data_IF_707161933245
#
_entry.id   IF_707161933245
#
_cell.length_a   1.000
_cell.length_b   1.000
_cell.length_c   1.000
_cell.angle_alpha   90.00
_cell.angle_beta   90.00
_cell.angle_gamma   90.00
#
_symmetry.space_group_name_H-M   'P 1'
#
loop_
_entity.id
_entity.type
_entity.pdbx_description
1 polymer ?
#
# COMPACT_ATOMS: atom_id res chain seq x y z
N UNK A 1 9.80 11.55 -0.47
CA UNK A 1 8.02 11.06 -0.28
C UNK A 1 8.49 9.45 -0.38
N UNK A 2 7.43 8.73 0.77
CA UNK A 2 7.30 7.56 0.86
C UNK A 2 5.76 7.16 0.17
N UNK A 3 6.63 6.42 -1.02
CA UNK A 3 5.45 6.15 -2.28
C UNK A 3 4.92 4.62 -1.87
N UNK A 4 5.01 4.13 -1.48
CA UNK A 4 4.97 2.58 -0.90
C UNK A 4 2.96 2.17 -1.32
N UNK A 5 2.46 3.19 -0.68
CA UNK A 5 1.09 2.61 -1.19
C UNK A 5 0.42 3.13 -2.59
N UNK A 6 0.89 3.91 -3.03
CA UNK A 6 0.68 4.37 -4.25
C UNK A 6 1.16 3.75 -4.99
N UNK A 7 2.40 3.14 -5.14
CA UNK A 7 3.78 2.64 -5.95
C UNK A 7 4.35 3.38 -7.09
N UNK A 8 5.01 3.51 -8.51
CA UNK A 8 5.12 4.32 -9.09
C UNK A 8 3.97 4.09 -10.33
N UNK A 9 3.63 2.76 -10.06
CA UNK A 9 2.42 3.32 -11.13
C UNK A 9 1.11 4.26 -11.24
N UNK A 10 1.27 4.60 -10.00
CA UNK A 10 0.07 5.76 -9.80
C UNK A 10 0.44 6.96 -9.86
N UNK A 11 1.85 7.03 -8.84
CA UNK A 11 1.94 8.17 -8.74
C UNK A 11 3.71 8.23 -9.18
N UNK A 12 4.27 9.09 -9.55
CA UNK A 12 5.45 9.31 -9.34
C UNK A 12 6.27 11.12 -9.09
N UNK A 13 6.95 10.95 -7.32
CA UNK A 13 6.69 12.16 -6.86
C UNK A 13 7.84 13.00 -7.20
N UNK A 14 8.87 12.66 -8.22
CA UNK A 14 10.49 12.93 -8.49
C UNK A 14 9.39 13.79 -9.50
N UNK A 15 8.81 13.52 -10.09
CA UNK A 15 7.99 14.47 -11.42
C UNK A 15 7.34 15.97 -10.36
N UNK A 16 7.16 15.95 -9.19
CA UNK A 16 6.09 16.72 -8.57
C UNK A 16 7.73 17.15 -7.39
N UNK A 17 8.81 17.42 -8.13
CA UNK A 17 9.81 17.78 -7.10
C UNK A 17 10.31 17.08 -6.11
N UNK A 18 10.11 15.84 -5.47
CA UNK A 18 10.54 15.27 -4.35
C UNK A 18 11.88 14.92 -4.93
N UNK A 19 12.80 15.22 -4.16
CA UNK A 19 14.47 14.73 -4.30
C UNK A 19 14.86 13.09 -4.00
N UNK A 20 13.99 12.60 -3.55
CA UNK A 20 13.99 11.12 -2.63
C UNK A 20 12.82 10.66 -2.78
N UNK A 21 12.40 9.52 -3.35
CA UNK A 21 11.49 8.38 -3.38
C UNK A 21 11.78 7.38 -3.16
N UNK A 22 10.98 6.82 -2.07
CA UNK A 22 10.93 5.78 -1.14
C UNK A 22 10.03 5.07 -1.39
N UNK A 23 10.42 3.87 -1.14
CA UNK A 23 9.49 2.43 -1.38
C UNK A 23 9.69 1.47 -0.52
N UNK A 24 9.22 0.58 0.88
CA UNK A 24 8.94 -0.57 1.11
C UNK A 24 8.60 -1.39 0.06
N UNK A 25 9.69 -2.19 -0.97
CA UNK A 25 9.49 -2.90 -1.71
C UNK A 25 9.33 -4.33 -1.41
N UNK A 26 9.01 -4.43 0.22
CA UNK A 26 8.22 -5.54 0.45
C UNK A 26 6.91 -5.54 -0.06
N UNK A 27 6.31 -4.63 -0.25
CA UNK A 27 4.74 -3.93 -0.39
C UNK A 27 4.35 -4.75 -1.95
N UNK A 28 3.60 -3.61 -2.62
CA UNK A 28 3.54 -3.67 -3.75
C UNK A 28 4.60 -3.73 -4.97
N UNK A 29 5.81 -3.29 -4.94
CA UNK A 29 6.98 -3.49 -5.76
C UNK A 29 7.38 -5.12 -6.16
N UNK A 30 7.51 -5.84 -4.89
CA UNK A 30 7.43 -7.46 -4.84
C UNK A 30 5.88 -7.88 -5.09
N UNK A 31 5.07 -7.34 -4.25
CA UNK A 31 3.84 -7.78 -4.22
C UNK A 31 3.27 -9.22 -4.00
N UNK A 32 4.40 -10.10 -3.49
CA UNK A 32 4.19 -11.71 -3.61
C UNK A 32 4.05 -12.37 -2.45
N UNK A 33 4.25 -10.85 -0.92
CA UNK A 33 4.67 -11.69 0.16
C UNK A 33 5.95 -12.62 0.82
N UNK A 34 7.14 -12.47 -0.13
CA UNK A 34 8.10 -13.44 -0.40
C UNK A 34 9.61 -12.83 0.12
N UNK A 35 9.32 -11.28 -0.42
CA UNK A 35 10.70 -10.84 0.50
C UNK A 35 10.77 -9.24 1.15
N UNK A 36 11.87 -8.85 1.67
CA UNK A 36 12.27 -8.41 2.63
C UNK A 36 12.93 -6.88 1.83
N UNK A 37 12.69 -6.22 1.17
CA UNK A 37 13.10 -4.92 0.57
C UNK A 37 13.24 -3.78 0.71
N UNK A 38 13.62 -2.46 0.66
CA UNK A 38 13.71 -1.46 0.66
C UNK A 38 14.61 -0.60 -0.92
N UNK A 39 13.88 0.48 -1.56
CA UNK A 39 14.15 0.92 -2.64
C UNK A 39 14.01 2.60 -2.45
N UNK A 40 14.96 3.36 -2.74
CA UNK A 40 15.23 5.01 -3.04
C UNK A 40 15.22 5.29 -4.21
N UNK A 41 14.49 5.97 -5.08
CA UNK A 41 14.70 6.43 -6.07
C UNK A 41 14.99 7.95 -6.32
N UNK A 42 16.32 8.26 -6.52
CA UNK A 42 16.75 9.49 -6.92
C UNK A 42 17.99 10.22 -7.68
N UNK A 43 18.10 11.03 -7.62
CA UNK A 43 19.46 11.85 -8.84
C UNK A 43 20.68 11.57 -8.66
N UNK A 44 21.65 11.31 -9.39
CA UNK A 44 22.47 10.31 -9.66
C UNK A 44 23.89 11.29 -8.14
N UNK A 45 23.70 12.67 -8.38
CA UNK A 45 24.01 13.46 -7.22
C UNK A 45 24.14 12.46 -5.93
N UNK A 46 22.31 12.44 -5.46
CA UNK A 46 22.22 11.99 -4.26
C UNK A 46 22.27 10.19 -4.09
N UNK A 47 22.17 10.18 -5.16
CA UNK A 47 22.40 8.24 -5.13
C UNK A 47 24.04 8.03 -4.88
N UNK A 48 25.02 8.58 -4.98
CA UNK A 48 26.38 8.70 -4.78
C UNK A 48 26.31 9.15 -2.78
N UNK A 49 25.92 10.02 -2.65
CA UNK A 49 25.44 10.53 -1.50
C UNK A 49 25.28 9.20 -0.52
N UNK A 50 24.18 8.66 -0.82
CA UNK A 50 23.43 7.72 -0.17
C UNK A 50 24.43 6.34 -0.40
N UNK A 51 25.45 6.23 -1.01
CA UNK A 51 25.93 5.38 -1.76
C UNK A 51 27.01 5.26 -0.41
N UNK A 52 27.82 6.07 -0.06
CA UNK A 52 28.54 6.38 0.70
C UNK A 52 28.14 6.01 2.00
N UNK A 53 26.56 5.97 2.21
CA UNK A 53 26.28 5.88 3.54
C UNK A 53 26.03 3.96 3.71
N UNK A 54 25.74 3.81 2.48
CA UNK A 54 25.30 2.07 2.96
C UNK A 54 26.72 1.45 2.96
N UNK A 55 27.99 1.86 2.35
CA UNK A 55 29.00 1.48 2.83
C UNK A 55 29.65 1.56 4.40
N UNK A 56 28.66 1.96 5.26
CA UNK A 56 29.10 2.22 6.81
C UNK A 56 28.15 1.65 7.01
N UNK A 57 26.68 1.43 7.22
CA UNK A 57 26.02 1.02 7.54
C UNK A 57 25.15 -0.35 7.26
N UNK A 58 25.56 -1.09 6.09
CA UNK A 58 26.11 -2.08 5.32
C UNK A 58 24.47 -2.64 4.88
N UNK A 59 23.50 -1.84 4.67
CA UNK A 59 22.04 -2.20 4.71
C UNK A 59 22.50 -2.56 2.99
N UNK A 60 22.54 -3.60 2.42
CA UNK A 60 22.86 -3.98 1.26
C UNK A 60 21.98 -4.99 1.18
N UNK A 61 20.61 -5.16 -0.02
CA UNK A 61 19.95 -5.82 -0.13
C UNK A 61 20.55 -7.39 -0.60
N UNK A 62 20.38 -8.61 -0.60
CA UNK A 62 20.84 -9.73 -1.27
C UNK A 62 20.18 -9.70 -2.37
N UNK A 63 21.45 -10.16 -3.51
CA UNK A 63 20.78 -10.91 -4.76
C UNK A 63 19.69 -11.63 -5.15
N UNK A 64 19.32 -12.64 -4.53
CA UNK A 64 18.50 -13.71 -4.53
C UNK A 64 16.75 -12.60 -4.30
N UNK A 65 17.13 -12.00 -3.06
CA UNK A 65 15.95 -10.75 -2.66
C UNK A 65 15.74 -9.73 -4.00
N UNK A 66 16.78 -8.96 -4.29
CA UNK A 66 16.85 -8.29 -5.43
C UNK A 66 16.22 -8.66 -6.43
N UNK A 67 16.61 -10.25 -7.11
CA UNK A 67 15.96 -10.91 -8.01
C UNK A 67 14.20 -11.37 -7.91
N UNK A 68 14.16 -11.28 -6.61
CA UNK A 68 12.29 -11.87 -6.54
C UNK A 68 11.72 -10.36 -6.36
N UNK A 69 12.11 -9.40 -6.11
CA UNK A 69 11.67 -7.99 -6.60
C UNK A 69 11.34 -7.81 -7.57
N UNK A 70 12.83 -8.00 -8.42
CA UNK A 70 12.04 -7.71 -10.21
C UNK A 70 11.38 -8.68 -10.57
N UNK A 71 11.47 -10.12 -9.78
CA UNK A 71 10.54 -10.72 -11.01
C UNK A 71 9.35 -10.49 -10.39
N UNK A 72 8.65 -10.15 -9.45
CA UNK A 72 7.38 -9.12 -8.70
C UNK A 72 7.30 -7.88 -9.66
N UNK A 73 8.16 -7.33 -10.06
CA UNK A 73 7.87 -5.78 -10.75
C UNK A 73 7.30 -6.02 -12.27
N UNK A 74 7.87 -7.15 -12.69
CA UNK A 74 7.19 -7.42 -14.04
C UNK A 74 5.91 -7.43 -14.49
N UNK A 75 4.82 -7.74 -13.09
CA UNK A 75 3.50 -8.11 -13.02
C UNK A 75 2.83 -6.87 -12.17
N UNK A 76 3.75 -5.73 -11.96
CA UNK A 76 3.52 -4.47 -11.00
C UNK A 76 1.97 -3.54 -11.96
N UNK A 77 2.17 -3.97 -13.21
CA UNK A 77 1.04 -2.93 -14.00
C UNK A 77 0.03 -3.55 -13.86
N UNK A 78 -0.41 -5.07 -14.05
CA UNK A 78 -1.39 -6.09 -13.83
C UNK A 78 -1.94 -6.14 -12.29
N UNK A 79 -1.15 -6.79 -11.56
CA UNK A 79 -1.70 -6.22 -10.19
C UNK A 79 -1.94 -5.04 -9.47
N UNK A 80 -1.34 -3.81 -10.03
CA UNK A 80 -2.22 -2.72 -8.91
C UNK A 80 -3.54 -2.46 -9.76
N UNK A 81 -3.72 -2.56 -11.21
CA UNK A 81 -5.10 -2.09 -11.85
C UNK A 81 -5.85 -3.30 -11.26
N UNK A 82 -6.10 -4.32 -10.68
CA UNK A 82 -6.91 -5.38 -10.80
C UNK A 82 -6.87 -4.91 -9.24
N UNK A 83 -6.08 -4.63 -8.13
CA UNK A 83 -5.89 -4.36 -6.81
C UNK A 83 -6.85 -3.13 -6.39
N UNK A 84 -6.47 -2.03 -7.70
CA UNK A 84 -7.51 -0.70 -7.43
C UNK A 84 -8.95 -1.04 -7.79
N UNK A 85 -9.09 -1.69 -9.01
CA UNK A 85 -10.63 -1.87 -9.72
C UNK A 85 -11.52 -2.65 -8.22
N UNK A 86 -10.67 -3.77 -7.80
CA UNK A 86 -11.20 -4.73 -6.88
C UNK A 86 -11.64 -3.56 -5.45
N UNK A 87 -10.30 -2.81 -5.08
CA UNK A 87 -10.61 -1.86 -3.88
C UNK A 87 -11.86 -1.18 -4.37
N UNK A 88 -11.85 -0.21 -5.09
CA UNK A 88 -13.51 0.32 -5.60
C UNK A 88 -14.61 -0.35 -5.60
N UNK A 89 -14.60 -1.18 -5.85
CA UNK A 89 -15.96 -2.28 -5.77
C UNK A 89 -16.11 -2.72 -3.90
N UNK A 90 -15.13 -2.87 -3.54
CA UNK A 90 -15.31 -3.18 -2.10
C UNK A 90 -15.82 -2.10 -1.51
N UNK A 91 -14.83 -0.35 -1.60
CA UNK A 91 -14.98 0.47 -0.77
C UNK A 91 -16.52 0.71 -0.91
N UNK A 92 -17.28 0.91 -2.44
CA UNK A 92 -18.46 1.36 -2.94
C UNK A 92 -19.79 0.65 -2.25
N UNK A 93 -19.47 -1.00 -2.27
CA UNK A 93 -20.01 -1.71 -1.34
C UNK A 93 -20.35 -1.67 -0.11
N UNK A 94 -18.92 -1.65 0.80
CA UNK A 94 -18.86 -0.81 1.99
C UNK A 94 -19.68 -0.17 2.32
N UNK A 95 -19.74 1.28 1.71
CA UNK A 95 -20.33 2.39 1.86
C UNK A 95 -21.75 2.48 1.72
N UNK A 96 -22.35 0.85 1.05
CA UNK A 96 -23.46 1.02 1.27
C UNK A 96 -24.44 0.28 1.93
N UNK A 97 -23.30 -0.55 3.01
CA UNK A 97 -24.02 -1.58 3.91
C UNK A 97 -23.97 -0.64 5.44
N UNK A 98 -25.57 -1.13 6.17
CA UNK A 98 -25.79 -0.29 7.07
C UNK A 98 -25.57 -0.66 8.41
N UNK A 99 -24.15 -1.66 8.50
CA UNK A 99 -23.34 -1.72 9.34
C UNK A 99 -22.19 -0.84 9.72
N UNK A 100 -21.69 -0.30 8.79
CA UNK A 100 -20.57 0.62 8.17
C UNK A 100 -21.02 1.83 8.10
N UNK A 101 -19.88 2.69 9.77
CA UNK A 101 -20.05 3.75 9.80
C UNK A 101 -19.37 4.78 8.81
N UNK A 102 -18.30 4.41 8.59
CA UNK A 102 -17.64 5.66 7.60
C UNK A 102 -16.61 4.43 6.58
N UNK A 103 -16.27 4.89 5.40
CA UNK A 103 -15.09 4.22 4.44
C UNK A 103 -14.36 5.31 3.73
N UNK A 104 -13.08 4.78 4.23
CA UNK A 104 -12.04 5.75 3.92
C UNK A 104 -11.19 5.56 2.67
N UNK A 105 -11.54 5.73 1.67
CA UNK A 105 -10.79 5.42 0.22
C UNK A 105 -10.58 6.67 -0.59
N UNK A 106 -9.69 6.82 -1.42
CA UNK A 106 -9.10 8.19 -2.27
C UNK A 106 -10.39 8.04 -3.67
N UNK A 107 -10.82 7.11 -3.79
CA UNK A 107 -11.74 6.69 -4.76
C UNK A 107 -13.37 7.02 -4.76
N UNK A 108 -13.79 7.17 -3.22
CA UNK A 108 -15.33 7.75 -3.16
C UNK A 108 -15.09 8.62 -3.44
N UNK A 109 -16.03 9.67 -3.80
CA UNK A 109 -16.55 11.04 -4.69
C UNK A 109 -16.46 11.45 -2.79
N UNK A 110 -16.89 11.48 -1.48
CA UNK A 110 -16.84 12.02 -0.71
C UNK A 110 -15.59 11.85 -0.13
N UNK A 111 -14.43 11.17 -0.42
CA UNK A 111 -12.88 11.22 -0.10
C UNK A 111 -12.61 12.52 0.13
N UNK A 112 -12.18 13.59 0.91
CA UNK A 112 -11.53 15.07 1.31
C UNK A 112 -10.81 14.91 0.31
N UNK A 113 -9.85 13.69 0.06
CA UNK A 113 -8.75 13.93 -0.79
C UNK A 113 -9.16 13.50 -2.51
N UNK A 114 -9.90 13.35 -2.46
CA UNK A 114 -10.59 12.93 -4.16
C UNK A 114 -10.60 13.16 -5.45
N UNK A 115 -10.70 14.58 -5.15
CA UNK A 115 -10.20 15.57 -6.67
C UNK A 115 -8.48 15.78 -6.68
N UNK A 116 -7.85 15.73 -5.40
CA UNK A 116 -6.59 15.64 -5.48
C UNK A 116 -5.73 13.98 -6.29
N UNK A 117 -6.26 13.12 -5.44
CA UNK A 117 -6.07 12.04 -6.35
C UNK A 117 -6.00 11.19 -7.40
N UNK A 118 -7.53 12.09 -7.69
CA UNK A 118 -7.92 12.21 -9.45
C UNK A 118 -6.99 12.74 -10.02
N UNK A 119 -6.34 13.78 -9.80
CA UNK A 119 -5.59 14.64 -10.52
C UNK A 119 -4.09 14.26 -10.60
N UNK A 120 -3.25 13.61 -9.67
CA UNK A 120 -2.33 12.93 -9.40
C UNK A 120 -2.35 11.85 -9.80
N UNK A 121 -3.18 10.74 -9.86
CA UNK A 121 -3.19 9.38 -10.44
C UNK A 121 -3.35 9.29 -11.52
N UNK A 122 -4.03 9.91 -12.27
CA UNK A 122 -4.38 10.29 -13.98
C UNK A 122 -5.39 9.19 -14.49
N UNK A 123 -6.18 8.75 -13.65
CA UNK A 123 -7.15 7.79 -14.04
C UNK A 123 -6.60 5.99 -14.00
N UNK A 124 -5.20 6.14 -13.21
CA UNK A 124 -5.23 4.63 -13.19
C UNK A 124 -5.63 4.12 -12.17
N UNK A 125 -6.54 4.65 -11.10
CA UNK A 125 -7.01 4.02 -9.92
C UNK A 125 -6.89 4.89 -8.56
N UNK A 126 -7.08 4.49 -7.38
CA UNK A 126 -6.95 5.02 -6.24
C UNK A 126 -6.05 4.04 -5.07
N UNK A 127 -5.06 3.11 -5.74
CA UNK A 127 -4.57 1.82 -4.57
C UNK A 127 -5.35 0.67 -4.41
N UNK A 128 -4.89 -0.18 -3.68
CA UNK A 128 -5.49 -1.23 -3.12
C UNK A 128 -5.83 -1.36 -1.75
N UNK A 129 -5.88 -0.26 -0.95
CA UNK A 129 -5.47 -0.19 0.19
C UNK A 129 -6.74 0.97 0.46
N UNK A 130 -8.11 0.06 1.57
CA UNK A 130 -9.23 0.99 2.28
C UNK A 130 -8.76 1.25 3.69
N UNK A 131 -9.44 1.52 4.22
CA UNK A 131 -10.29 1.69 5.57
C UNK A 131 -11.87 2.00 5.70
N UNK A 132 -11.96 1.08 6.99
CA UNK A 132 -13.68 1.60 7.33
C UNK A 132 -13.56 0.87 8.77
N UNK A 133 -14.86 1.86 9.09
CA UNK A 133 -15.47 1.74 10.33
C UNK A 133 -16.81 1.03 10.78
N UNK A 134 -16.64 0.36 11.51
CA UNK A 134 -17.78 -0.94 11.47
C UNK A 134 -18.63 0.06 12.69
N UNK A 135 -20.00 0.35 12.78
CA UNK A 135 -20.77 1.02 13.25
C UNK A 135 -21.19 0.11 14.52
N UNK A 136 -20.92 1.27 15.64
CA UNK A 136 -21.27 1.03 17.11
C UNK A 136 -20.37 -0.25 17.33
N UNK A 137 -19.59 -0.78 16.92
CA UNK A 137 -18.58 -1.88 17.21
C UNK A 137 -17.70 -1.49 17.99
N UNK A 138 -17.03 -1.91 18.69
CA UNK A 138 -15.85 -2.58 20.11
C UNK A 138 -14.83 -3.69 19.19
N UNK A 139 -13.86 -3.61 20.00
CA UNK A 139 -13.00 -5.00 19.71
C UNK A 139 -13.34 -5.94 19.55
N UNK A 140 -14.19 -6.55 20.02
CA UNK A 140 -14.73 -7.84 20.02
C UNK A 140 -15.58 -8.22 19.27
N UNK A 141 -16.35 -7.17 18.64
CA UNK A 141 -17.07 -6.87 17.59
C UNK A 141 -16.22 -6.91 16.27
N UNK A 142 -15.07 -6.39 16.53
CA UNK A 142 -14.39 -6.26 15.14
C UNK A 142 -13.85 -7.75 14.90
N UNK A 143 -12.97 -8.32 16.47
CA UNK A 143 -12.78 -9.55 16.19
C UNK A 143 -13.56 -10.34 15.57
N UNK A 144 -14.83 -10.79 15.83
CA UNK A 144 -15.79 -11.56 14.91
C UNK A 144 -16.09 -11.38 13.65
N UNK A 145 -16.03 -10.17 13.09
CA UNK A 145 -16.02 -9.98 11.80
C UNK A 145 -14.60 -10.19 11.28
N UNK A 146 -13.68 -10.20 11.48
CA UNK A 146 -12.32 -10.38 11.19
C UNK A 146 -12.40 -12.07 10.52
N UNK A 147 -12.93 -12.69 11.93
CA UNK A 147 -12.44 -14.49 12.21
C UNK A 147 -13.91 -14.70 10.82
N UNK A 148 -14.58 -13.97 10.88
CA UNK A 148 -16.14 -14.66 10.11
C UNK A 148 -15.32 -14.20 8.50
N UNK A 149 -14.42 -13.70 8.30
CA UNK A 149 -13.46 -13.74 6.55
C UNK A 149 -12.87 -14.75 6.39
N UNK A 150 -13.62 -15.61 5.16
CA UNK A 150 -13.19 -17.05 4.59
C UNK A 150 -11.72 -16.69 3.39
N UNK A 151 -11.98 -15.55 2.82
CA UNK A 151 -10.75 -15.14 1.64
C UNK A 151 -9.82 -13.93 2.29
N UNK A 152 -9.82 -13.32 3.01
CA UNK A 152 -9.29 -12.24 3.86
C UNK A 152 -8.19 -12.31 4.61
N UNK A 153 -6.89 -12.40 4.78
CA UNK A 153 -6.62 -13.41 5.77
C UNK A 153 -5.70 -12.31 6.87
N UNK A 154 -6.01 -12.24 8.14
CA UNK A 154 -5.12 -11.55 9.23
C UNK A 154 -3.65 -11.11 9.06
N UNK A 155 -3.68 -10.31 8.65
CA UNK A 155 -1.87 -9.76 8.48
C UNK A 155 -1.40 -8.24 8.59
N UNK A 156 -0.29 -7.82 8.84
CA UNK A 156 -0.03 -6.73 9.58
C UNK A 156 0.93 -6.49 8.42
N UNK A 157 1.01 -6.60 6.75
CA UNK A 157 1.33 -6.75 5.86
C UNK A 157 0.16 -6.05 4.82
N UNK A 158 0.91 -5.63 3.92
CA UNK A 158 -0.35 -5.11 2.47
C UNK A 158 0.33 -5.26 0.98
N UNK A 159 -0.41 -5.21 0.26
CA UNK A 159 0.06 -5.77 -1.51
C UNK A 159 0.29 -6.61 -1.90
N UNK A 160 0.19 -7.89 -1.23
CA UNK A 160 0.16 -9.20 -1.36
C UNK A 160 -0.59 -9.09 -2.46
N UNK A 161 -0.55 -10.83 -3.47
CA UNK A 161 -1.42 -10.61 -3.87
C UNK A 161 -2.79 -11.78 -3.22
N UNK A 162 -2.63 -11.48 -2.02
CA UNK A 162 -3.87 -11.95 -0.80
C UNK A 162 -4.75 -11.12 -0.78
N UNK A 163 -6.23 -11.00 -0.33
CA UNK A 163 -6.68 -9.78 0.54
C UNK A 163 -6.47 -10.35 2.02
N UNK A 164 -6.09 -9.17 2.46
CA UNK A 164 -5.36 -8.85 3.84
C UNK A 164 -6.02 -8.13 4.14
N UNK A 165 -6.74 -8.22 5.54
CA UNK A 165 -7.06 -7.72 7.10
C UNK A 165 -6.24 -7.37 8.37
N UNK A 166 -6.34 -6.28 8.70
CA UNK A 166 -6.01 -6.14 10.26
C UNK A 166 -7.15 -5.17 11.13
N UNK A 167 -6.80 -5.13 12.25
CA UNK A 167 -7.02 -4.16 13.21
C UNK A 167 -6.03 -2.97 13.81
N UNK A 168 -5.94 -2.09 13.46
CA UNK A 168 -4.84 -0.79 13.43
C UNK A 168 -4.42 -1.02 15.08
N UNK A 169 -5.31 -0.45 15.40
CA UNK A 169 -5.59 -0.25 17.34
C UNK A 169 -4.72 -1.47 17.86
N UNK A 170 -4.86 -2.74 17.71
CA UNK A 170 -4.83 -3.54 18.46
C UNK A 170 -3.22 -4.17 17.92
N UNK A 171 -2.59 -4.23 16.40
CA UNK A 171 -1.71 -4.60 16.10
C UNK A 171 -0.48 -3.70 16.37
N UNK A 172 -0.47 -2.93 13.89
CA UNK A 172 0.48 -2.10 13.96
C UNK A 172 0.95 -0.73 14.90
N UNK A 173 -0.47 0.08 15.25
CA UNK A 173 -0.48 0.82 16.26
C UNK A 173 -0.73 0.48 17.24
N UNK A 174 -0.22 -0.56 17.99
CA UNK A 174 -0.45 -0.64 19.76
C UNK A 174 -0.10 0.07 20.90
N UNK A 175 1.02 1.10 20.03
CA UNK A 175 1.72 2.36 21.15
C UNK A 175 1.28 3.66 20.42
N UNK A 176 0.36 4.12 19.71
CA UNK A 176 -0.56 4.97 19.52
C UNK A 176 -1.09 5.33 20.47
#
# INVERSE_FOLDING_TARGET
MDNTFASPYLLNPIMHGADYVIHSATKYLSGHGDVLAGVVATSTENKNKLFELNKLIGSVLGPFEAWLALRGLKTLPLRMKQQCANALQVAEWLTSHPRIKQVYYPGLANHPGHALAKNLFNGKGFGGVLSFEIDKAGKDEVFRFMESLRICLPATTLGDIYSLVLHPMTSSHRSL
#
